data_IF_781163570947
#
_entry.id   IF_781163570947
#
_cell.length_a   1.000
_cell.length_b   1.000
_cell.length_c   1.000
_cell.angle_alpha   90.00
_cell.angle_beta   90.00
_cell.angle_gamma   90.00
#
_symmetry.space_group_name_H-M   'P 1'
#
loop_
_entity.id
_entity.type
_entity.pdbx_description
1 polymer ?
#
# COMPACT_ATOMS: atom_id res chain seq x y z
N UNK A 1 22.61 8.04 20.77
CA UNK A 1 22.71 8.70 19.40
C UNK A 1 23.20 7.33 18.30
N UNK A 2 22.13 6.75 17.82
CA UNK A 2 21.89 6.11 16.71
C UNK A 2 22.05 6.91 15.02
N UNK A 3 22.73 6.68 14.46
CA UNK A 3 23.10 7.21 13.41
C UNK A 3 22.09 6.92 12.30
N UNK A 4 21.48 7.97 11.72
CA UNK A 4 19.99 7.93 10.84
C UNK A 4 20.58 8.16 9.65
N UNK A 5 21.76 8.21 9.21
CA UNK A 5 22.26 8.43 8.43
C UNK A 5 22.54 6.96 6.73
N UNK A 6 21.88 6.51 7.31
CA UNK A 6 21.95 5.02 6.12
C UNK A 6 20.68 4.87 5.79
N UNK A 7 19.30 5.12 6.17
CA UNK A 7 18.44 5.08 5.88
C UNK A 7 17.88 6.03 4.06
N UNK A 8 18.53 6.91 4.08
CA UNK A 8 18.28 7.87 2.69
C UNK A 8 19.02 7.75 1.64
N UNK A 9 20.08 6.56 1.25
CA UNK A 9 20.56 6.43 0.09
C UNK A 9 20.42 5.48 -0.88
N UNK A 10 18.96 4.54 -0.57
CA UNK A 10 18.91 3.20 -1.20
C UNK A 10 17.41 3.60 -1.78
N UNK A 11 16.92 4.36 -1.15
CA UNK A 11 15.36 4.06 -2.18
C UNK A 11 15.53 5.74 -3.04
N UNK A 12 16.71 6.44 -2.87
CA UNK A 12 16.35 7.72 -3.44
C UNK A 12 16.44 8.01 -4.97
N UNK A 13 16.76 6.91 -6.05
CA UNK A 13 16.32 7.23 -7.30
C UNK A 13 15.44 7.67 -7.84
N UNK A 14 14.45 6.71 -7.05
CA UNK A 14 13.26 6.63 -8.15
C UNK A 14 11.60 7.58 -7.85
N UNK A 15 11.74 8.66 -6.54
CA UNK A 15 11.28 9.31 -6.18
C UNK A 15 11.26 10.31 -5.68
N UNK A 16 12.56 10.56 -6.09
CA UNK A 16 13.45 11.78 -5.41
C UNK A 16 13.59 11.89 -4.07
N UNK A 17 13.88 11.00 -3.01
CA UNK A 17 13.63 11.22 -1.57
C UNK A 17 14.58 12.37 -1.28
N UNK A 18 15.67 12.63 -2.23
CA UNK A 18 16.47 13.66 -1.88
C UNK A 18 15.43 15.40 -2.13
N UNK A 19 15.05 15.07 -3.26
CA UNK A 19 14.06 16.05 -3.51
C UNK A 19 12.73 16.47 -2.15
N UNK A 20 12.17 14.83 -2.11
CA UNK A 20 11.29 14.56 -0.90
C UNK A 20 11.78 15.66 0.66
N UNK A 21 13.13 15.30 0.92
CA UNK A 21 13.82 15.48 2.29
C UNK A 21 14.64 17.23 1.93
N UNK A 22 14.91 17.32 0.59
CA UNK A 22 15.50 18.48 0.54
C UNK A 22 15.05 19.38 -0.76
N UNK A 23 14.70 19.29 -1.18
CA UNK A 23 13.51 19.95 -2.45
C UNK A 23 12.85 21.13 -1.86
N UNK A 24 12.65 21.82 -2.87
CA UNK A 24 11.56 23.19 -2.93
C UNK A 24 10.02 21.99 -2.68
N UNK A 25 9.30 23.35 -2.45
CA UNK A 25 8.06 22.92 -1.82
C UNK A 25 7.29 22.44 -2.65
N UNK A 26 7.63 22.46 -3.99
CA UNK A 26 7.25 22.42 -5.30
C UNK A 26 7.19 21.37 -5.76
N UNK A 27 9.29 20.60 -5.93
CA UNK A 27 9.24 19.39 -6.38
C UNK A 27 8.90 18.26 -5.11
N UNK A 28 8.85 18.46 -3.78
CA UNK A 28 8.46 17.79 -2.93
C UNK A 28 7.08 17.35 -3.04
N UNK A 29 6.06 18.37 -3.33
CA UNK A 29 4.69 18.54 -4.06
C UNK A 29 4.45 17.44 -4.93
N UNK A 30 5.20 17.49 -6.49
CA UNK A 30 5.61 16.81 -7.66
C UNK A 30 5.63 15.33 -7.26
N UNK A 31 6.88 15.32 -6.64
CA UNK A 31 6.94 13.98 -6.37
C UNK A 31 6.49 13.00 -5.63
N UNK A 32 6.06 13.81 -4.39
CA UNK A 32 4.57 12.94 -3.86
C UNK A 32 3.15 12.37 -4.50
N UNK A 33 3.23 13.16 -5.79
CA UNK A 33 2.10 13.22 -6.65
C UNK A 33 2.20 12.23 -7.63
N UNK A 34 3.61 11.49 -7.99
CA UNK A 34 4.26 10.52 -8.75
C UNK A 34 3.85 9.44 -8.02
N UNK A 35 4.48 9.42 -7.22
CA UNK A 35 4.51 8.29 -5.90
C UNK A 35 2.78 7.91 -5.74
N UNK A 36 2.04 8.69 -5.49
CA UNK A 36 0.44 8.65 -5.10
C UNK A 36 -0.27 8.09 -6.32
N UNK A 37 -0.03 8.44 -7.55
CA UNK A 37 -0.52 7.61 -8.55
C UNK A 37 -0.08 6.14 -8.73
N UNK A 38 1.23 5.74 -8.58
CA UNK A 38 1.55 4.80 -8.94
C UNK A 38 1.34 3.54 -7.44
N UNK A 39 1.08 4.22 -6.60
CA UNK A 39 0.86 3.37 -5.19
C UNK A 39 -1.10 2.99 -5.42
N UNK A 40 -1.77 4.31 -5.93
CA UNK A 40 -3.04 4.20 -6.21
C UNK A 40 -3.54 3.31 -7.48
N UNK A 41 -2.68 2.92 -8.18
CA UNK A 41 -2.39 1.71 -9.27
C UNK A 41 -2.19 0.30 -8.91
N UNK A 42 -1.28 0.59 -7.75
CA UNK A 42 -0.84 -0.96 -7.74
C UNK A 42 -1.49 -1.44 -6.59
N UNK A 43 -2.29 -0.60 -5.73
CA UNK A 43 -3.73 -0.83 -4.60
C UNK A 43 -4.77 -1.66 -5.08
N UNK A 44 -5.22 -0.68 -6.64
CA UNK A 44 -6.40 -1.04 -7.39
C UNK A 44 -6.11 -1.99 -7.98
N UNK A 45 -4.83 -2.73 -8.95
CA UNK A 45 -4.41 -3.72 -9.84
C UNK A 45 -3.95 -5.00 -8.31
N UNK A 46 -4.12 -5.09 -7.64
CA UNK A 46 -3.71 -6.03 -6.34
C UNK A 46 -4.94 -6.35 -5.42
N UNK A 47 -5.94 -5.48 -5.38
CA UNK A 47 -7.28 -6.54 -4.96
C UNK A 47 -8.30 -5.97 -6.28
N UNK A 48 -7.99 -5.57 -7.56
CA UNK A 48 -9.10 -5.27 -8.08
C UNK A 48 -10.73 -4.64 -8.14
N UNK A 49 -9.73 -3.39 -6.79
CA UNK A 49 -11.09 -2.80 -6.31
C UNK A 49 -12.13 -2.02 -7.14
N UNK A 50 -13.47 -2.08 -7.13
CA UNK A 50 -14.08 -1.15 -8.14
C UNK A 50 -13.85 0.06 -7.85
N UNK A 51 -14.28 0.95 -8.96
CA UNK A 51 -14.44 2.01 -9.20
C UNK A 51 -15.26 2.85 -8.06
N UNK A 52 -14.61 4.00 -7.63
CA UNK A 52 -14.59 4.39 -6.23
C UNK A 52 -15.97 5.26 -6.26
N UNK A 53 -16.84 5.70 -5.31
CA UNK A 53 -17.86 5.96 -5.75
C UNK A 53 -17.60 7.50 -4.97
N UNK A 54 -16.32 7.85 -4.49
CA UNK A 54 -15.70 8.75 -3.67
C UNK A 54 -15.78 10.39 -4.36
N UNK A 55 -15.77 10.84 -4.10
CA UNK A 55 -15.34 12.54 -4.69
C UNK A 55 -13.82 12.40 -5.11
N UNK A 56 -13.29 12.25 -4.32
CA UNK A 56 -12.04 12.19 -4.64
C UNK A 56 -11.21 10.61 -4.92
N UNK A 57 -10.11 10.89 -6.23
CA UNK A 57 -9.46 9.62 -6.37
C UNK A 57 -8.71 9.17 -5.33
N UNK A 58 -8.20 7.87 -5.88
CA UNK A 58 -7.32 6.87 -4.50
C UNK A 58 -6.00 7.54 -5.02
N UNK A 59 -5.39 7.86 -5.74
CA UNK A 59 -3.89 9.04 -6.37
C UNK A 59 -4.26 10.05 -5.27
N UNK A 60 -5.64 10.79 -5.44
CA UNK A 60 -5.04 12.09 -4.78
C UNK A 60 -5.72 11.97 -3.22
N UNK A 61 -6.31 11.40 -2.76
CA UNK A 61 -5.93 10.71 -1.47
C UNK A 61 -4.78 11.15 -0.76
N UNK A 62 -4.36 9.76 -1.50
CA UNK A 62 -2.85 9.40 -1.15
C UNK A 62 -1.65 10.45 -1.19
N UNK A 63 -2.27 10.98 -2.30
CA UNK A 63 -1.48 12.58 -2.17
C UNK A 63 -1.54 13.61 -1.40
N UNK A 64 -2.67 13.75 -0.54
CA UNK A 64 -3.35 14.60 0.41
C UNK A 64 -2.67 14.22 1.05
N UNK A 65 -2.96 12.83 1.91
CA UNK A 65 -2.81 11.98 3.02
C UNK A 65 -0.54 12.33 2.92
N UNK A 66 -0.53 12.00 2.59
CA UNK A 66 1.26 12.32 2.67
C UNK A 66 1.42 13.97 2.68
N UNK A 67 0.99 14.37 1.63
CA UNK A 67 1.24 15.91 2.01
C UNK A 67 1.19 16.47 3.66
N UNK A 68 -0.21 16.23 3.96
CA UNK A 68 -0.95 16.23 5.16
C UNK A 68 0.17 16.04 6.32
N UNK A 69 0.67 14.68 6.61
CA UNK A 69 1.76 13.80 7.23
C UNK A 69 2.92 13.94 7.29
N UNK A 70 3.49 14.54 5.94
CA UNK A 70 4.78 14.71 6.17
C UNK A 70 5.58 13.32 6.13
N UNK A 71 4.50 12.23 6.01
CA UNK A 71 5.45 10.67 6.29
C UNK A 71 6.85 10.61 5.17
N UNK A 72 7.80 9.64 5.76
CA UNK A 72 8.80 9.51 4.89
C UNK A 72 8.21 8.35 3.67
N UNK A 73 8.37 8.44 2.49
CA UNK A 73 8.48 7.72 1.75
C UNK A 73 8.57 5.75 1.90
N UNK A 74 9.26 5.76 2.77
CA UNK A 74 10.04 4.31 3.01
C UNK A 74 8.61 3.89 4.16
N UNK A 75 8.25 4.89 4.61
CA UNK A 75 6.69 4.62 5.59
C UNK A 75 5.60 4.10 4.55
N UNK A 76 5.68 4.85 4.17
CA UNK A 76 4.05 4.85 2.51
C UNK A 76 4.49 3.25 1.80
N UNK A 77 5.99 2.99 1.30
CA UNK A 77 6.83 2.00 0.39
C UNK A 77 6.10 0.76 1.47
N UNK A 78 5.98 0.77 3.15
CA UNK A 78 5.97 -0.03 4.29
C UNK A 78 4.47 -0.71 4.39
N UNK A 79 3.56 0.46 3.72
CA UNK A 79 1.68 0.23 3.79
C UNK A 79 1.74 -0.71 2.08
N UNK A 80 2.54 -0.18 1.38
CA UNK A 80 1.93 -1.49 -0.06
C UNK A 80 2.96 -2.53 0.56
N UNK A 81 3.47 -2.82 1.16
CA UNK A 81 4.35 -4.19 1.55
C UNK A 81 3.48 -4.71 2.71
N UNK A 82 2.81 -4.24 3.73
CA UNK A 82 1.84 -4.67 4.29
C UNK A 82 0.49 -5.06 3.28
N UNK A 83 0.26 -4.24 2.28
CA UNK A 83 -0.89 -4.86 1.63
C UNK A 83 -0.67 -6.15 0.22
N UNK A 84 0.76 -6.19 0.06
CA UNK A 84 0.76 -7.17 -0.57
C UNK A 84 0.93 -8.32 0.42
N UNK A 85 0.92 -8.54 1.51
CA UNK A 85 1.16 -9.57 2.92
C UNK A 85 -0.13 -10.33 2.91
N UNK A 86 -0.98 -9.32 2.73
CA UNK A 86 -3.01 -8.81 3.19
C UNK A 86 -3.35 -10.10 1.41
N UNK A 87 -2.46 -9.34 0.32
CA UNK A 87 -2.71 -10.45 -0.77
C UNK A 87 -2.51 -11.66 -0.74
N UNK A 88 -0.88 -11.78 -0.47
CA UNK A 88 -0.84 -13.19 -0.43
C UNK A 88 -1.54 -14.43 0.73
N UNK A 89 -1.96 -13.82 1.43
CA UNK A 89 -2.70 -14.56 2.39
C UNK A 89 -4.00 -14.41 1.97
N UNK A 90 -4.51 -13.94 1.47
CA UNK A 90 -5.90 -13.82 0.47
C UNK A 90 -5.96 -13.56 -0.63
N UNK A 91 -5.22 -14.68 -1.84
CA UNK A 91 -5.28 -14.44 -2.74
C UNK A 91 -6.29 -14.28 -3.97
N UNK A 92 -7.63 -14.65 -3.23
CA UNK A 92 -9.19 -14.32 -3.71
C UNK A 92 -9.81 -13.31 -3.09
N UNK A 93 -8.81 -12.38 -2.08
CA UNK A 93 -9.61 -10.99 -1.77
C UNK A 93 -9.57 -10.08 -2.74
N UNK A 94 -11.08 -9.41 -2.79
CA UNK A 94 -11.06 -8.13 -3.50
C UNK A 94 -10.95 -7.24 -2.38
N UNK A 95 -10.69 -5.95 -2.56
CA UNK A 95 -10.53 -4.69 -2.02
C UNK A 95 -12.53 -4.33 -2.15
N UNK A 96 -12.62 -3.98 -1.26
CA UNK A 96 -13.91 -3.48 -1.16
C UNK A 96 -13.82 -1.81 -1.45
N UNK A 97 -12.75 -1.39 -1.10
CA UNK A 97 -12.13 -0.09 -1.09
C UNK A 97 -10.58 0.33 -1.10
N UNK A 98 -10.19 0.92 -2.39
CA UNK A 98 -8.82 1.06 -2.39
C UNK A 98 -8.64 2.11 -1.01
N UNK A 99 -9.05 3.23 -0.73
CA UNK A 99 -9.02 4.37 0.03
C UNK A 99 -8.77 4.45 1.56
N UNK A 100 -9.73 3.03 1.65
CA UNK A 100 -9.53 1.93 3.04
C UNK A 100 -8.79 1.55 3.41
N UNK A 101 -8.16 0.26 2.25
CA UNK A 101 -7.03 -0.30 2.27
C UNK A 101 -5.49 0.38 2.38
N UNK A 102 -5.46 1.67 1.55
CA UNK A 102 -4.29 2.70 1.85
C UNK A 102 -4.21 2.89 3.65
N UNK A 103 -5.47 3.61 3.59
CA UNK A 103 -5.69 4.38 4.78
C UNK A 103 -5.18 3.50 6.28
N UNK A 104 -5.61 2.28 6.04
CA UNK A 104 -5.55 1.38 7.47
C UNK A 104 -3.97 1.16 7.21
N UNK A 105 -3.41 0.54 6.09
CA UNK A 105 -1.67 0.06 6.05
C UNK A 105 -0.94 1.31 6.42
N UNK A 106 -1.22 2.73 5.45
CA UNK A 106 -0.17 4.11 6.09
C UNK A 106 -0.36 4.47 7.87
N UNK A 107 -1.91 4.33 8.46
CA UNK A 107 -1.82 4.02 9.83
C UNK A 107 -0.90 3.65 10.55
N UNK A 108 -1.40 2.10 10.38
CA UNK A 108 0.04 0.53 10.48
C UNK A 108 1.23 1.34 10.71
N UNK A 109 2.20 1.33 9.75
CA UNK A 109 2.88 2.00 9.24
C UNK A 109 3.98 2.93 9.87
N UNK A 110 2.68 3.98 9.84
CA UNK A 110 3.38 4.97 10.58
C UNK A 110 3.74 4.70 12.28
N UNK A 111 2.81 4.17 12.77
CA UNK A 111 2.85 3.71 14.24
C UNK A 111 4.24 2.48 14.41
N UNK A 112 4.43 2.10 13.45
CA UNK A 112 5.53 1.15 13.44
C UNK A 112 7.13 2.02 13.67
N UNK A 113 7.01 3.16 12.53
CA UNK A 113 8.23 3.77 12.05
C UNK A 113 8.78 5.01 12.79
N UNK A 114 7.51 5.53 13.56
CA UNK A 114 7.53 6.67 14.76
C UNK A 114 7.07 6.67 15.93
N UNK A 115 7.50 7.07 16.87
CA UNK A 115 7.54 7.02 18.05
C UNK A 115 6.50 7.95 18.38
N UNK A 116 6.67 9.10 17.95
CA UNK A 116 5.33 10.18 18.27
C UNK A 116 4.14 9.71 16.83
N UNK A 117 3.30 8.82 17.19
CA UNK A 117 3.21 8.30 15.89
C UNK A 117 1.30 9.43 15.86
N UNK A 118 0.77 9.99 14.66
CA UNK A 118 -0.54 10.34 14.54
C UNK A 118 -1.70 9.57 15.11
N UNK A 119 -2.24 10.32 16.56
CA UNK A 119 -3.68 9.93 16.72
C UNK A 119 -4.66 9.65 15.90
N UNK A 120 -5.44 8.39 15.88
CA UNK A 120 -6.52 8.11 14.97
C UNK A 120 -7.47 9.74 14.36
N UNK A 121 -7.39 10.70 15.70
CA UNK A 121 -8.34 12.08 15.30
C UNK A 121 -7.35 12.52 14.09
N UNK A 122 -5.98 12.92 14.10
CA UNK A 122 -5.35 13.27 13.11
C UNK A 122 -5.70 12.62 11.61
N UNK A 123 -5.69 11.11 12.00
CA UNK A 123 -5.82 10.29 10.70
C UNK A 123 -7.11 10.77 9.79
N UNK A 124 -8.36 11.03 11.06
CA UNK A 124 -9.51 11.34 10.26
C UNK A 124 -9.59 13.03 9.05
N UNK A 125 -8.73 13.74 10.12
CA UNK A 125 -8.59 15.24 9.23
C UNK A 125 -7.33 15.23 8.27
N UNK A 126 -6.83 13.69 8.07
CA UNK A 126 -5.29 13.75 7.14
C UNK A 126 -6.31 12.89 5.92
N UNK A 127 -7.36 12.39 6.05
CA UNK A 127 -8.46 11.30 5.93
C UNK A 127 -9.50 12.46 4.70
N UNK A 128 -9.59 13.75 4.48
CA UNK A 128 -10.40 14.89 4.15
C UNK A 128 -11.53 14.56 4.78
N UNK A 129 -11.84 13.93 5.83
CA UNK A 129 -12.97 13.75 6.52
C UNK A 129 -14.38 12.60 5.77
N UNK A 130 -13.46 12.00 4.12
CA UNK A 130 -14.44 10.94 3.86
C UNK A 130 -14.40 9.59 4.37
N UNK A 131 -14.05 9.30 5.27
CA UNK A 131 -14.23 8.54 6.49
C UNK A 131 -15.11 9.39 8.16
N UNK A 132 -15.42 8.97 8.52
CA UNK A 132 -15.91 9.10 9.64
C UNK A 132 -14.78 8.27 11.00
N UNK A 133 -14.58 9.06 12.03
CA UNK A 133 -13.84 8.40 13.03
C UNK A 133 -14.12 7.00 13.71
N UNK A 134 -15.32 6.56 13.29
CA UNK A 134 -15.34 5.12 13.39
C UNK A 134 -14.74 4.19 12.84
N UNK A 135 -15.05 5.06 11.53
CA UNK A 135 -14.51 3.87 10.32
C UNK A 135 -12.74 3.67 10.29
N UNK A 136 -12.58 5.34 10.69
CA UNK A 136 -10.76 5.31 10.80
C UNK A 136 -10.39 4.11 11.92
N UNK A 137 -10.91 4.32 13.02
CA UNK A 137 -10.55 3.13 13.71
C UNK A 137 -10.87 1.73 13.31
N UNK A 138 -12.05 1.58 12.63
CA UNK A 138 -12.14 -0.18 12.06
C UNK A 138 -11.57 -0.90 11.12
N UNK A 139 -11.20 0.42 10.20
CA UNK A 139 -9.95 -0.27 8.65
C UNK A 139 -8.73 -0.80 9.60
N UNK A 140 -8.42 0.14 10.41
CA UNK A 140 -7.03 -0.20 11.40
C UNK A 140 -7.20 -1.56 11.87
N UNK A 141 -7.71 -1.61 12.48
CA UNK A 141 -8.07 -2.70 13.16
C UNK A 141 -8.23 -3.95 12.79
N UNK A 142 -9.17 -3.62 11.51
CA UNK A 142 -9.41 -4.84 11.13
C UNK A 142 -8.00 -5.30 9.93
N UNK A 143 -7.55 -4.40 9.34
CA UNK A 143 -6.00 -5.13 8.92
C UNK A 143 -5.24 -5.45 9.78
N UNK A 144 -5.16 -5.06 10.68
CA UNK A 144 -4.09 -5.14 11.83
C UNK A 144 -4.64 -6.65 12.19
N UNK A 145 -5.57 -7.21 12.14
CA UNK A 145 -6.50 -8.62 12.52
C UNK A 145 -6.24 -9.42 11.35
N UNK A 146 -6.10 -9.27 10.11
CA UNK A 146 -6.43 -9.67 9.32
C UNK A 146 -4.44 -10.04 8.83
N UNK A 147 -3.57 -9.12 9.11
CA UNK A 147 -2.44 -9.42 9.09
C UNK A 147 -1.86 -10.42 10.05
N UNK A 148 -2.82 -10.95 11.33
CA UNK A 148 -2.35 -11.40 12.63
C UNK A 148 -0.93 -10.78 13.05
N UNK A 149 -1.03 -9.50 13.22
CA UNK A 149 -0.03 -9.14 13.77
C UNK A 149 1.28 -8.61 13.11
N UNK A 150 1.42 -9.58 12.13
CA UNK A 150 2.50 -9.64 11.18
C UNK A 150 3.15 -8.34 10.21
N UNK A 151 3.01 -7.55 11.18
CA UNK A 151 3.23 -5.98 10.35
C UNK A 151 4.93 -5.21 10.56
N UNK A 152 5.34 -5.92 10.86
CA UNK A 152 7.04 -5.51 11.14
C UNK A 152 7.66 -5.63 9.72
N UNK A 153 7.82 -4.33 9.28
CA UNK A 153 9.16 -4.15 8.01
C UNK A 153 10.24 -4.13 8.55
N UNK A 154 11.00 -4.91 7.53
CA UNK A 154 12.57 -4.27 7.61
C UNK A 154 13.24 -3.59 6.85
N UNK A 155 14.10 -2.69 6.97
CA UNK A 155 14.97 -1.74 6.26
C UNK A 155 15.28 -2.72 4.78
N UNK A 156 15.45 -4.27 4.98
CA UNK A 156 15.79 -5.04 3.49
C UNK A 156 14.42 -5.52 2.96
N UNK A 157 13.40 -5.41 3.73
CA UNK A 157 12.26 -5.50 2.73
C UNK A 157 11.97 -4.69 1.87
N UNK A 158 11.85 -3.57 2.79
CA UNK A 158 11.96 -1.94 1.76
C UNK A 158 12.61 -1.88 0.67
N UNK A 159 13.51 -2.23 0.48
CA UNK A 159 14.89 -2.16 -0.28
C UNK A 159 14.35 -3.17 -1.26
N UNK A 160 14.25 -4.28 -1.17
CA UNK A 160 13.95 -5.43 -2.19
C UNK A 160 12.40 -4.84 -2.66
N UNK A 161 11.27 -4.53 -2.06
CA UNK A 161 10.48 -4.12 -2.53
C UNK A 161 10.38 -3.45 -3.67
N UNK A 162 11.18 -1.84 -3.26
CA UNK A 162 11.35 -0.68 -3.88
C UNK A 162 11.73 -0.91 -5.42
N UNK A 163 12.72 -1.74 -5.67
CA UNK A 163 13.02 -2.37 -6.53
C UNK A 163 11.94 -3.38 -7.29
N UNK A 164 11.16 -4.12 -6.47
CA UNK A 164 10.43 -4.61 -7.42
C UNK A 164 8.58 -3.62 -8.09
N UNK A 165 9.09 -2.94 -7.18
CA UNK A 165 8.04 -1.73 -7.12
C UNK A 165 8.39 -0.87 -8.93
N UNK A 166 9.52 -0.34 -8.74
CA UNK A 166 9.40 0.14 -9.83
C UNK A 166 9.83 -0.28 -10.88
N UNK A 167 9.86 -1.44 -11.10
CA UNK A 167 9.87 -3.27 -12.50
C UNK A 167 8.77 -2.69 -12.94
N UNK A 168 7.85 -2.69 -11.57
CA UNK A 168 6.46 -3.12 -11.95
C UNK A 168 5.83 -1.76 -13.03
N UNK A 169 6.22 -0.42 -11.94
CA UNK A 169 5.64 0.70 -12.14
C UNK A 169 5.95 0.66 -13.95
N UNK A 170 7.47 0.55 -14.22
CA UNK A 170 7.80 0.91 -15.70
C UNK A 170 6.76 -0.06 -16.49
N UNK A 171 6.65 -1.02 -15.82
CA UNK A 171 5.70 -1.94 -17.27
C UNK A 171 4.42 -1.32 -17.45
N UNK A 172 3.88 -0.73 -16.42
CA UNK A 172 2.79 -0.27 -16.09
C UNK A 172 2.40 1.47 -17.15
N UNK A 173 3.69 1.72 -16.76
CA UNK A 173 3.59 3.13 -18.03
C UNK A 173 3.72 2.87 -19.40
N UNK A 174 4.43 1.65 -19.32
CA UNK A 174 4.79 1.49 -21.05
C UNK A 174 3.47 0.68 -21.66
N UNK A 175 2.36 -0.29 -20.58
CA UNK A 175 1.64 -0.27 -21.41
C UNK A 175 -0.05 0.07 -21.48
N UNK A 176 0.34 1.67 -21.01
CA UNK A 176 -0.88 2.86 -20.78
C UNK A 176 -0.35 3.85 -22.13
N UNK A 177 1.13 3.37 -22.55
CA UNK A 177 1.33 4.25 -23.80
C UNK A 177 0.92 3.44 -24.75
N UNK A 178 0.30 2.53 -25.27
CA UNK A 178 0.32 1.97 -26.74
C UNK A 178 -1.62 2.37 -26.76
N UNK A 179 -1.52 2.53 -28.00
CA UNK A 179 -3.07 3.16 -28.57
C UNK A 179 -3.89 1.22 -28.47
N UNK A 180 -5.10 1.65 -27.78
CA UNK A 180 -6.00 0.54 -27.56
C UNK A 180 -6.20 0.05 -29.15
N UNK A 181 -6.23 -1.07 -29.39
CA UNK A 181 -7.08 -1.58 -30.77
C UNK A 181 -8.10 -2.28 -29.67
N UNK A 182 -9.46 -2.41 -30.02
CA UNK A 182 -10.67 -2.83 -29.32
C UNK A 182 -10.07 -4.48 -29.85
N UNK A 183 -9.41 -5.57 -29.40
CA UNK A 183 -9.64 -6.81 -28.78
C UNK A 183 -8.62 -7.58 -27.98
N UNK A 184 -8.77 -7.46 -26.37
CA UNK A 184 -7.94 -8.52 -26.14
C UNK A 184 -8.05 -8.78 -24.98
N UNK A 185 -9.28 -9.62 -23.95
CA UNK A 185 -9.66 -9.83 -22.48
C UNK A 185 -7.75 -10.10 -21.79
N UNK A 186 -7.44 -8.73 -21.05
CA UNK A 186 -6.34 -8.98 -20.40
C UNK A 186 -7.08 -9.35 -18.97
N UNK A 187 -6.79 -10.95 -18.73
CA UNK A 187 -6.82 -11.45 -17.26
C UNK A 187 -5.95 -12.19 -17.17
N UNK A 188 -4.63 -11.80 -17.73
CA UNK A 188 -3.16 -13.21 -17.20
C UNK A 188 -2.13 -12.31 -17.26
N UNK A 189 -1.31 -12.33 -16.32
CA UNK A 189 -0.35 -11.99 -15.80
C UNK A 189 0.39 -11.04 -14.50
N UNK A 190 -0.85 -11.68 -13.73
CA UNK A 190 -0.05 -11.50 -12.01
C UNK A 190 0.77 -12.76 -11.34
N UNK A 191 0.64 -14.04 -12.19
CA UNK A 191 1.50 -15.20 -11.67
C UNK A 191 2.69 -15.91 -11.94
N UNK A 192 3.70 -14.87 -11.86
CA UNK A 192 5.08 -14.99 -12.31
C UNK A 192 6.10 -15.13 -11.16
N UNK A 193 6.18 -16.49 -10.47
CA UNK A 193 7.58 -16.57 -9.82
C UNK A 193 7.17 -15.83 -8.50
N UNK A 194 6.80 -16.49 -7.39
CA UNK A 194 7.34 -16.66 -5.70
C UNK A 194 7.60 -18.10 -5.91
N UNK A 195 8.74 -18.45 -5.63
CA UNK A 195 9.06 -19.80 -5.07
C UNK A 195 8.23 -20.15 -3.96
N UNK A 196 7.28 -21.14 -3.86
CA UNK A 196 6.82 -21.39 -2.26
C UNK A 196 8.13 -22.80 -1.86
N UNK A 197 8.06 -22.60 -0.63
CA UNK A 197 8.51 -23.89 0.28
C UNK A 197 7.34 -24.52 0.35
N UNK A 198 6.80 -25.65 0.25
CA UNK A 198 5.60 -26.27 1.11
C UNK A 198 5.95 -27.18 2.12
N UNK A 199 5.52 -28.14 3.00
CA UNK A 199 5.56 -27.57 4.00
C UNK A 199 5.68 -29.09 4.86
N UNK A 200 5.99 -28.93 5.73
CA UNK A 200 6.25 -30.05 7.17
C UNK A 200 4.27 -29.49 8.01
N UNK A 201 3.66 -30.89 7.94
CA UNK A 201 2.20 -31.29 8.54
C UNK A 201 2.74 -30.89 10.24
N UNK A 202 1.29 -29.75 10.38
CA UNK A 202 0.21 -30.77 11.78
C UNK A 202 -0.32 -29.39 12.00
N UNK A 203 -2.10 -29.78 11.00
CA UNK A 203 -3.21 -29.88 12.46
C UNK A 203 -4.34 -29.46 11.36
N UNK A 204 -4.99 -30.81 10.98
CA UNK A 204 -6.30 -31.04 10.48
C UNK A 204 -7.65 -30.29 11.00
N UNK A 205 -8.34 -29.58 10.21
CA UNK A 205 -9.65 -30.12 10.03
C UNK A 205 -10.98 -29.16 10.92
N UNK A 206 -10.85 -27.95 11.31
CA UNK A 206 -11.49 -26.69 11.63
C UNK A 206 -11.43 -25.47 10.90
N UNK A 207 -10.76 -25.51 10.01
CA UNK A 207 -10.51 -23.85 9.51
C UNK A 207 -11.11 -23.53 7.92
N UNK A 208 -11.34 -24.88 6.90
CA UNK A 208 -11.75 -24.61 5.27
C UNK A 208 -13.27 -24.19 5.86
N UNK A 209 -14.42 -23.98 6.59
CA UNK A 209 -15.56 -23.11 6.46
C UNK A 209 -15.30 -21.85 6.46
N UNK A 210 -14.79 -21.43 7.57
CA UNK A 210 -14.60 -19.92 8.18
C UNK A 210 -13.85 -19.14 6.90
N UNK A 211 -12.93 -19.77 6.19
CA UNK A 211 -12.31 -18.93 5.29
C UNK A 211 -12.96 -18.41 3.98
N UNK A 212 -14.28 -19.42 3.80
CA UNK A 212 -15.28 -19.18 2.30
C UNK A 212 -16.03 -18.08 2.80
N UNK A 213 -16.29 -17.54 3.74
CA UNK A 213 -17.73 -16.62 4.01
C UNK A 213 -16.53 -15.16 3.99
N UNK A 214 -15.15 -14.86 4.49
CA UNK A 214 -14.20 -14.10 4.76
C UNK A 214 -13.90 -13.74 3.30
N UNK A 215 -13.92 -14.38 2.23
CA UNK A 215 -12.90 -14.02 1.16
C UNK A 215 -13.96 -13.11 0.02
N UNK A 216 -14.74 -12.92 -0.12
CA UNK A 216 -15.91 -11.94 -0.89
C UNK A 216 -15.01 -10.61 -0.87
N UNK A 217 -14.86 -10.20 0.08
CA UNK A 217 -14.19 -8.66 0.11
C UNK A 217 -13.27 -8.34 1.28
N UNK A 218 -12.21 -7.99 1.42
CA UNK A 218 -11.75 -7.38 2.21
C UNK A 218 -11.78 -5.89 2.01
N UNK A 219 -11.80 -4.99 3.44
CA UNK A 219 -11.73 -3.71 3.65
C UNK A 219 -12.21 -2.71 2.67
#
# INVERSE_FOLDING_TARGET
MFSNNNFNTHCSASYGSTAAVSGSTSERYNAGKEFSKDAANFVSSLFECPESKSIVSLGDFIHYALYRTRLHISVALSALILLQRLKARYPNAKGSSGHRLWLAAIMITNKMFNDDSFTNQSWYIASQQIFSQREVNAVERELFGYLSCDVRVTTQEIVKFTKVFNIWRKRSVEAEVLPSSPNSTMVAVIHLHYHQPHPQQAQHHYKHQSNRLIAARII
#
